data_IF_040866841213
#
_entry.id   IF_040866841213
#
_cell.length_a   1.000
_cell.length_b   1.000
_cell.length_c   1.000
_cell.angle_alpha   90.00
_cell.angle_beta   90.00
_cell.angle_gamma   90.00
#
_symmetry.space_group_name_H-M   'P 1'
#
loop_
_entity.id
_entity.type
_entity.pdbx_description
1 polymer ?
#
# COMPACT_ATOMS: atom_id res chain seq x y z
N UNK A 1 18.59 -8.91 11.62
CA UNK A 1 17.83 -8.31 11.04
C UNK A 1 17.59 -9.61 9.65
N UNK A 2 16.60 -10.10 9.78
CA UNK A 2 16.77 -10.74 8.18
C UNK A 2 16.19 -9.66 6.94
N UNK A 3 17.03 -9.83 5.97
CA UNK A 3 16.35 -9.18 4.61
C UNK A 3 14.52 -9.57 4.64
N UNK A 4 13.97 -8.48 4.58
CA UNK A 4 12.18 -8.15 4.11
C UNK A 4 12.11 -9.49 2.85
N UNK A 5 11.20 -10.17 3.29
CA UNK A 5 11.06 -11.04 2.05
C UNK A 5 10.19 -10.53 0.89
N UNK A 6 10.30 -10.97 -0.49
CA UNK A 6 9.89 -10.59 -1.35
C UNK A 6 8.20 -10.80 -0.94
N UNK A 7 7.20 -10.08 -1.17
CA UNK A 7 5.69 -11.11 -1.14
C UNK A 7 5.19 -11.16 -2.44
N UNK A 8 5.65 -11.18 -3.50
CA UNK A 8 4.93 -11.44 -5.02
C UNK A 8 6.23 -12.52 -5.49
N UNK A 9 6.56 -13.23 -4.58
CA UNK A 9 7.83 -14.42 -5.01
C UNK A 9 6.88 -15.45 -5.65
N UNK A 10 7.61 -15.57 -7.22
CA UNK A 10 7.70 -16.14 -7.96
C UNK A 10 5.69 -16.04 -8.78
N UNK A 11 5.28 -15.05 -8.59
CA UNK A 11 4.22 -14.51 -9.06
C UNK A 11 5.02 -13.11 -10.42
N UNK A 12 5.62 -12.88 -9.77
CA UNK A 12 6.10 -11.86 -10.87
C UNK A 12 7.60 -11.79 -10.84
N UNK A 13 8.21 -11.53 -11.80
CA UNK A 13 9.41 -11.31 -12.11
C UNK A 13 9.92 -10.20 -11.63
N UNK A 14 11.47 -9.74 -11.34
CA UNK A 14 11.93 -8.45 -10.89
C UNK A 14 11.69 -7.29 -12.45
N UNK A 15 12.13 -7.81 -13.05
CA UNK A 15 11.91 -6.87 -14.44
C UNK A 15 10.57 -6.79 -14.97
N UNK A 16 9.55 -7.28 -14.77
CA UNK A 16 8.26 -6.83 -15.11
C UNK A 16 7.49 -6.58 -13.88
N UNK A 17 8.20 -6.35 -12.91
CA UNK A 17 7.42 -5.55 -12.10
C UNK A 17 8.47 -4.04 -11.76
N UNK A 18 9.33 -3.84 -12.33
CA UNK A 18 10.20 -2.46 -12.59
C UNK A 18 9.47 -1.79 -13.79
N UNK A 19 8.33 -2.88 -15.20
CA UNK A 19 8.16 -2.29 -15.69
C UNK A 19 6.88 -1.34 -15.62
N UNK A 20 6.31 -2.65 -14.20
CA UNK A 20 4.66 -1.89 -14.06
C UNK A 20 5.26 -0.87 -13.05
N UNK A 21 5.69 -0.77 -12.53
CA UNK A 21 5.87 0.51 -11.63
C UNK A 21 6.34 2.29 -12.39
N UNK A 22 7.40 1.56 -13.11
CA UNK A 22 7.96 2.61 -14.94
C UNK A 22 5.92 2.78 -15.21
N UNK A 23 5.38 1.85 -15.64
CA UNK A 23 4.04 2.42 -16.22
C UNK A 23 3.23 3.22 -15.18
N UNK A 24 3.34 3.21 -14.05
CA UNK A 24 2.34 4.08 -13.01
C UNK A 24 2.97 5.04 -12.44
N UNK A 25 4.18 5.18 -12.63
CA UNK A 25 4.97 6.45 -12.28
C UNK A 25 4.92 7.37 -13.09
N UNK A 26 4.79 6.40 -14.45
CA UNK A 26 3.90 7.32 -15.92
C UNK A 26 2.68 8.28 -15.57
N UNK A 27 2.16 7.22 -15.24
CA UNK A 27 0.53 7.82 -14.87
C UNK A 27 0.06 8.95 -14.00
N UNK A 28 0.45 8.53 -13.09
CA UNK A 28 0.78 10.22 -12.21
C UNK A 28 1.19 11.22 -12.32
N UNK A 29 2.28 10.90 -13.06
CA UNK A 29 3.38 12.54 -13.17
C UNK A 29 2.32 13.02 -15.10
N UNK A 30 1.87 12.29 -15.41
CA UNK A 30 1.28 12.70 -17.35
C UNK A 30 -0.59 12.87 -16.35
N UNK A 31 -0.85 12.19 -15.39
CA UNK A 31 -2.33 12.70 -15.23
C UNK A 31 -1.72 14.17 -14.44
N UNK A 32 -0.88 14.32 -13.40
CA UNK A 32 -0.30 15.66 -13.05
C UNK A 32 0.40 16.54 -14.55
N UNK A 33 0.24 16.56 -15.59
CA UNK A 33 0.86 17.07 -16.60
C UNK A 33 2.28 17.27 -16.77
N UNK A 34 2.55 16.52 -16.03
CA UNK A 34 4.14 16.83 -15.56
C UNK A 34 5.16 16.09 -17.13
N UNK A 35 6.02 16.49 -17.81
CA UNK A 35 6.85 16.13 -18.62
C UNK A 35 7.84 15.06 -17.74
N UNK A 36 7.52 13.63 -18.68
CA UNK A 36 8.03 12.31 -18.21
C UNK A 36 9.64 12.06 -19.04
N UNK A 37 10.39 12.56 -18.26
CA UNK A 37 12.06 12.33 -18.39
C UNK A 37 12.37 10.59 -18.08
N UNK A 38 12.80 9.78 -18.57
CA UNK A 38 13.04 8.39 -18.21
C UNK A 38 14.29 8.01 -17.21
N UNK A 39 15.56 9.43 -17.38
CA UNK A 39 16.09 9.28 -16.75
C UNK A 39 16.04 9.79 -15.08
N UNK A 40 14.91 10.42 -14.86
CA UNK A 40 14.49 10.63 -13.60
C UNK A 40 13.83 9.65 -12.61
N UNK A 41 13.14 8.77 -13.38
CA UNK A 41 12.46 7.40 -12.62
C UNK A 41 13.59 6.76 -11.70
N UNK A 42 14.67 6.30 -12.14
CA UNK A 42 15.26 5.44 -11.19
C UNK A 42 15.92 5.82 -9.96
N UNK A 43 16.39 7.47 -10.19
CA UNK A 43 17.06 8.14 -9.09
C UNK A 43 15.45 8.67 -8.14
N UNK A 44 14.84 8.62 -8.53
CA UNK A 44 13.01 8.76 -7.94
C UNK A 44 12.92 8.03 -7.01
N UNK A 45 12.68 6.53 -7.43
CA UNK A 45 12.68 5.35 -6.97
C UNK A 45 13.84 4.75 -5.99
N UNK A 46 15.29 5.25 -6.38
CA UNK A 46 16.30 5.15 -5.24
C UNK A 46 16.20 5.95 -4.27
N UNK A 47 15.69 7.17 -4.20
CA UNK A 47 15.83 8.67 -2.95
C UNK A 47 14.26 7.81 -2.19
N UNK A 48 13.17 7.81 -2.83
CA UNK A 48 12.00 6.94 -1.68
C UNK A 48 12.17 5.78 -1.08
N UNK A 49 12.64 4.58 -2.17
CA UNK A 49 12.54 2.98 -1.45
C UNK A 49 13.89 2.22 -1.19
N UNK A 50 14.93 3.58 -1.40
CA UNK A 50 16.36 2.53 -1.14
C UNK A 50 17.12 1.54 -2.56
N UNK A 51 17.49 0.78 -1.92
CA UNK A 51 18.13 -0.17 -2.77
C UNK A 51 17.49 -0.94 -3.92
N UNK A 52 17.52 -0.77 -5.36
CA UNK A 52 17.07 -1.06 -6.52
C UNK A 52 17.51 -1.90 -7.02
N UNK A 53 18.24 -3.09 -6.30
CA UNK A 53 18.38 -4.53 -6.43
C UNK A 53 17.25 -5.16 -6.10
N UNK A 54 17.16 -4.84 -4.90
CA UNK A 54 16.19 -5.91 -3.86
C UNK A 54 14.49 -5.11 -4.32
N UNK A 55 13.43 -6.49 -4.35
CA UNK A 55 12.40 -6.82 -5.71
C UNK A 55 11.43 -6.40 -4.43
N UNK A 56 11.92 -5.86 -2.94
CA UNK A 56 10.70 -5.59 -2.16
C UNK A 56 10.79 -4.06 -2.46
N UNK A 57 11.65 -3.25 -2.57
CA UNK A 57 12.21 -2.16 -3.03
C UNK A 57 10.92 -1.64 -4.18
N UNK A 58 10.94 -2.44 -4.96
CA UNK A 58 9.98 -1.91 -6.11
C UNK A 58 8.52 -2.48 -5.75
N UNK A 59 8.33 -3.74 -4.70
CA UNK A 59 6.92 -3.67 -4.11
C UNK A 59 6.31 -2.20 -3.66
N UNK A 60 7.06 -1.64 -2.55
CA UNK A 60 6.78 -0.65 -1.81
C UNK A 60 6.91 0.36 -3.19
N UNK A 61 7.45 1.15 -4.21
CA UNK A 61 7.27 1.94 -5.09
C UNK A 61 5.95 1.74 -5.82
N UNK A 62 5.98 0.52 -6.45
CA UNK A 62 4.64 -0.02 -7.12
C UNK A 62 3.56 0.74 -6.28
N UNK A 63 3.25 0.11 -4.92
CA UNK A 63 2.17 0.34 -4.09
C UNK A 63 1.91 1.81 -3.98
N UNK A 64 2.80 2.50 -3.66
CA UNK A 64 3.06 3.97 -3.25
C UNK A 64 2.35 4.67 -4.81
N UNK A 65 2.95 4.96 -5.78
CA UNK A 65 3.10 5.05 -7.29
C UNK A 65 1.25 4.83 -7.50
N UNK A 66 1.01 3.77 -7.21
CA UNK A 66 -0.75 2.94 -7.15
C UNK A 66 -1.54 3.93 -6.67
N UNK A 67 -1.12 4.20 -5.62
CA UNK A 67 -1.69 4.59 -4.62
C UNK A 67 -1.93 6.18 -4.64
N UNK A 68 -0.79 6.63 -4.90
CA UNK A 68 -0.58 8.38 -5.75
C UNK A 68 -1.63 8.41 -7.14
N UNK A 69 -1.61 8.07 -7.76
CA UNK A 69 -2.40 8.08 -8.85
C UNK A 69 -3.44 7.77 -8.57
N UNK A 70 -4.05 6.83 -7.91
CA UNK A 70 -5.63 6.22 -8.03
C UNK A 70 -6.37 7.74 -7.04
N UNK A 71 -5.41 8.14 -5.73
CA UNK A 71 -5.96 9.03 -4.93
C UNK A 71 -5.82 10.54 -5.48
N UNK A 72 -4.57 10.80 -6.02
CA UNK A 72 -4.38 12.12 -6.42
C UNK A 72 -4.76 12.69 -8.08
N UNK A 73 -5.10 11.35 -9.18
CA UNK A 73 -5.82 11.67 -10.01
C UNK A 73 -7.27 11.06 -10.72
N UNK A 74 -8.01 10.64 -9.90
CA UNK A 74 -9.46 9.99 -9.78
C UNK A 74 -10.01 10.71 -9.43
N UNK A 75 -10.99 11.29 -10.24
CA UNK A 75 -11.91 12.26 -9.51
C UNK A 75 -13.30 11.90 -9.46
N UNK A 76 -13.79 10.54 -9.26
CA UNK A 76 -14.90 9.71 -9.64
C UNK A 76 -14.91 8.79 -8.65
N UNK A 77 -15.93 8.85 -7.77
CA UNK A 77 -16.36 7.53 -6.37
C UNK A 77 -16.10 5.80 -7.55
N UNK A 78 -17.22 5.66 -8.56
CA UNK A 78 -17.00 4.22 -9.18
C UNK A 78 -15.67 3.91 -9.18
N UNK A 79 -15.04 4.91 -10.03
CA UNK A 79 -13.51 4.45 -10.67
C UNK A 79 -12.42 4.55 -9.46
N UNK A 80 -13.06 5.30 -8.80
CA UNK A 80 -11.83 5.04 -7.13
C UNK A 80 -11.63 3.95 -6.53
N UNK A 81 -13.61 3.25 -6.29
CA UNK A 81 -13.38 1.93 -6.03
C UNK A 81 -13.23 0.69 -6.57
N UNK A 82 -13.35 1.03 -7.79
CA UNK A 82 -12.90 -0.27 -8.97
C UNK A 82 -11.45 -0.58 -9.06
N UNK A 83 -10.52 0.86 -8.63
CA UNK A 83 -9.25 0.93 -9.18
C UNK A 83 -8.99 -0.36 -7.48
N UNK A 84 -9.60 0.16 -6.60
CA UNK A 84 -9.28 -0.45 -5.01
C UNK A 84 -9.88 -1.47 -4.78
N UNK A 85 -10.60 -2.19 -5.47
CA UNK A 85 -11.37 -3.38 -5.31
C UNK A 85 -10.56 -4.44 -6.16
N UNK A 86 -10.04 -5.33 -4.57
CA UNK A 86 -9.18 -6.55 -5.40
C UNK A 86 -9.28 -7.41 -6.03
N UNK A 87 -10.94 -7.58 -6.21
CA UNK A 87 -11.66 -8.84 -7.09
C UNK A 87 -10.52 -8.40 -8.74
N UNK A 88 -10.43 -7.39 -9.15
CA UNK A 88 -10.07 -7.00 -10.48
C UNK A 88 -8.16 -7.12 -10.84
N UNK A 89 -8.18 -7.53 -9.48
CA UNK A 89 -6.39 -7.37 -9.67
C UNK A 89 -6.02 -8.76 -10.49
N UNK A 90 -4.90 -9.05 -10.23
CA UNK A 90 -3.98 -10.00 -10.45
C UNK A 90 -3.36 -10.21 -9.49
N UNK A 91 -3.11 -11.80 -9.14
CA UNK A 91 -2.73 -11.94 -7.96
C UNK A 91 -1.48 -11.72 -7.62
N UNK A 92 -0.21 -11.49 -8.10
CA UNK A 92 0.85 -10.60 -7.86
C UNK A 92 0.53 -9.10 -7.06
N UNK A 93 -0.56 -8.53 -7.74
CA UNK A 93 -1.09 -7.47 -6.87
C UNK A 93 -2.06 -7.57 -5.99
N UNK A 94 -2.97 -8.51 -5.64
CA UNK A 94 -3.39 -9.29 -4.50
C UNK A 94 -2.30 -9.30 -3.25
N UNK A 95 -1.05 -10.01 -3.51
CA UNK A 95 -0.07 -9.97 -2.64
C UNK A 95 0.08 -8.53 -2.03
N UNK A 96 0.16 -7.63 -3.10
CA UNK A 96 0.49 -6.11 -2.38
C UNK A 96 0.01 -5.51 -1.79
N UNK A 97 -1.53 -6.21 -1.63
CA UNK A 97 -2.70 -5.29 -0.93
C UNK A 97 -2.02 -4.54 0.45
N UNK A 98 -1.96 -5.32 1.01
CA UNK A 98 -1.36 -4.62 2.37
C UNK A 98 -0.60 -3.49 2.54
N UNK A 99 0.46 -3.72 1.67
CA UNK A 99 1.64 -2.46 1.05
C UNK A 99 0.46 -1.17 0.79
N UNK A 100 -0.22 -1.89 -0.60
CA UNK A 100 -1.27 -0.70 -0.90
C UNK A 100 -1.64 0.16 0.03
N UNK A 101 -2.46 -0.39 0.82
CA UNK A 101 -3.44 -0.57 1.88
C UNK A 101 -2.21 0.83 3.27
N UNK A 102 -1.06 0.63 2.73
CA UNK A 102 -0.66 1.00 4.28
C UNK A 102 -0.16 2.34 3.90
N UNK A 103 0.14 2.31 2.01
CA UNK A 103 0.32 3.82 1.18
C UNK A 103 -1.04 4.16 1.13
N UNK A 104 -2.21 3.71 1.29
CA UNK A 104 -3.13 4.39 1.16
C UNK A 104 -3.52 5.45 2.42
N UNK A 105 -3.41 4.48 3.41
CA UNK A 105 -3.56 5.02 5.18
C UNK A 105 -2.51 6.70 5.50
N UNK A 106 -1.15 6.39 4.62
CA UNK A 106 -0.49 7.66 4.82
C UNK A 106 -0.57 8.78 3.55
N UNK A 107 -1.48 8.14 2.79
CA UNK A 107 -1.67 9.46 1.34
C UNK A 107 -2.61 10.34 1.91
N UNK A 108 -1.95 11.64 2.13
CA UNK A 108 -2.52 13.05 2.92
C UNK A 108 -3.65 13.61 2.44
N UNK A 109 -4.22 12.91 0.95
CA UNK A 109 -5.79 13.24 0.37
C UNK A 109 -6.38 11.45 0.61
N UNK A 110 -6.03 10.51 1.14
CA UNK A 110 -6.76 9.45 0.87
C UNK A 110 -8.03 9.23 1.69
N UNK A 111 -8.36 9.91 3.47
CA UNK A 111 -9.12 10.37 4.03
C UNK A 111 -10.53 11.03 3.38
N UNK A 112 -10.00 12.13 2.58
CA UNK A 112 -11.10 12.80 1.87
C UNK A 112 -11.39 12.26 0.92
N UNK A 113 -10.76 11.76 -0.06
CA UNK A 113 -11.43 10.89 -1.28
C UNK A 113 -11.94 9.76 -0.98
N UNK A 114 -11.85 8.93 0.05
CA UNK A 114 -12.96 7.90 0.38
C UNK A 114 -13.70 8.06 0.99
N UNK A 115 -14.05 9.03 1.95
CA UNK A 115 -15.54 9.77 2.43
C UNK A 115 -16.17 10.01 1.47
N UNK A 116 -15.43 10.95 0.42
CA UNK A 116 -16.08 11.69 -0.89
C UNK A 116 -16.96 10.20 -1.87
N UNK A 117 -15.68 9.28 -1.98
CA UNK A 117 -15.90 8.63 -3.06
C UNK A 117 -17.40 7.86 -2.11
N UNK A 118 -17.05 7.25 -1.39
CA UNK A 118 -18.45 6.68 -0.07
C UNK A 118 -19.70 7.23 -0.22
N UNK A 119 -19.94 8.62 0.06
CA UNK A 119 -20.93 9.49 0.40
C UNK A 119 -21.48 9.43 -1.27
N UNK A 120 -20.21 9.48 -2.33
CA UNK A 120 -21.10 9.22 -3.74
C UNK A 120 -21.97 7.89 -3.81
N UNK A 121 -21.10 6.84 -3.66
CA UNK A 121 -21.93 5.75 -3.70
C UNK A 121 -23.09 5.46 -3.49
N UNK A 122 -22.79 5.53 -1.61
CA UNK A 122 -23.85 5.38 -1.00
C UNK A 122 -25.56 6.24 -1.49
N UNK A 123 -25.08 7.52 -2.06
CA UNK A 123 -26.27 8.10 -2.55
C UNK A 123 -26.39 7.31 -3.90
N UNK A 124 -26.27 7.05 -4.71
CA UNK A 124 -26.71 6.05 -5.81
C UNK A 124 -26.66 4.68 -5.92
N UNK A 125 -26.71 4.18 -4.55
CA UNK A 125 -27.14 2.89 -4.41
C UNK A 125 -26.28 1.73 -5.03
N UNK A 126 -24.83 2.07 -4.95
CA UNK A 126 -23.75 1.77 -5.61
C UNK A 126 -22.67 0.58 -4.75
N UNK A 127 -23.11 0.53 -3.36
CA UNK A 127 -22.39 0.29 -2.41
C UNK A 127 -21.43 -1.00 -2.85
N UNK A 128 -21.92 -1.78 -3.77
CA UNK A 128 -21.05 -3.20 -4.41
C UNK A 128 -19.64 -3.06 -5.01
N UNK A 129 -19.32 -1.59 -5.24
CA UNK A 129 -18.17 -1.35 -5.74
C UNK A 129 -17.28 -1.27 -4.97
N UNK A 130 -17.30 -1.41 -3.50
CA UNK A 130 -16.66 -1.06 -2.61
C UNK A 130 -16.28 -2.37 -1.09
N UNK A 131 -16.81 -3.00 -1.86
CA UNK A 131 -17.38 -4.75 -1.17
C UNK A 131 -15.77 -4.97 -0.91
N UNK A 132 -15.29 -5.41 -1.98
CA UNK A 132 -13.57 -5.92 -2.21
C UNK A 132 -12.37 -4.92 -0.97
N UNK A 133 -13.13 -3.47 -1.10
CA UNK A 133 -12.11 -2.53 -0.38
C UNK A 133 -12.60 -2.45 1.23
N UNK A 134 -13.95 -3.06 1.33
CA UNK A 134 -14.05 -2.52 2.95
C UNK A 134 -13.75 -4.73 3.58
N UNK A 135 -13.49 -5.36 2.59
CA UNK A 135 -13.51 -6.79 3.36
C UNK A 135 -11.85 -6.23 3.36
N UNK A 136 -10.91 -6.01 2.50
CA UNK A 136 -9.52 -5.68 3.40
C UNK A 136 -9.59 -4.70 4.11
N UNK A 137 -9.98 -3.59 4.18
CA UNK A 137 -10.14 -2.51 5.45
C UNK A 137 -10.28 -3.45 6.65
N UNK A 138 -11.43 -4.38 6.56
CA UNK A 138 -11.58 -5.57 7.66
C UNK A 138 -10.28 -5.83 8.08
N UNK A 139 -9.66 -7.29 7.15
CA UNK A 139 -8.78 -7.85 7.36
C UNK A 139 -7.43 -6.87 8.08
N UNK A 140 -7.37 -5.85 7.46
CA UNK A 140 -6.27 -5.19 7.99
C UNK A 140 -6.34 -4.41 9.70
N UNK A 141 -7.47 -4.76 9.76
CA UNK A 141 -7.75 -4.04 11.17
C UNK A 141 -7.58 -5.49 12.04
N UNK A 142 -8.43 -6.34 11.54
CA UNK A 142 -7.93 -7.85 12.43
C UNK A 142 -6.56 -8.42 12.72
N UNK A 143 -5.90 -8.14 11.58
CA UNK A 143 -4.28 -8.20 11.31
C UNK A 143 -4.01 -7.57 12.76
N UNK A 144 -4.23 -6.10 12.85
CA UNK A 144 -3.81 -5.28 13.72
C UNK A 144 -3.72 -5.39 14.91
N UNK A 145 -5.53 -6.08 15.49
CA UNK A 145 -5.68 -6.52 16.53
C UNK A 145 -4.94 -7.61 16.95
N UNK A 146 -5.01 -8.79 16.40
CA UNK A 146 -4.19 -9.54 16.72
C UNK A 146 -2.62 -9.29 17.08
N UNK A 147 -2.41 -8.42 16.42
CA UNK A 147 -0.52 -8.33 16.83
C UNK A 147 -0.46 -7.55 18.25
N UNK A 148 -1.56 -6.95 18.14
CA UNK A 148 -1.85 -6.04 19.33
C UNK A 148 -1.79 -7.28 20.62
N UNK A 149 -2.59 -7.96 20.67
CA UNK A 149 -3.25 -9.10 21.21
C UNK A 149 -1.89 -10.31 21.97
N UNK A 150 -0.90 -10.32 20.88
CA UNK A 150 0.17 -11.14 21.02
C UNK A 150 1.41 -10.77 21.52
N UNK A 151 1.65 -9.47 21.32
CA UNK A 151 2.58 -8.51 22.12
C UNK A 151 2.33 -8.18 23.22
N UNK A 152 1.12 -7.95 23.92
CA UNK A 152 0.40 -7.64 25.50
C UNK A 152 1.19 -9.22 25.93
N UNK A 153 0.90 -10.26 25.56
CA UNK A 153 1.26 -12.00 26.15
C UNK A 153 2.72 -11.90 26.36
N UNK A 154 3.60 -11.21 25.85
CA UNK A 154 5.36 -11.16 26.21
C UNK A 154 5.41 -10.11 27.05
N UNK A 155 5.16 -10.19 28.40
CA UNK A 155 5.55 -9.53 29.16
C UNK A 155 7.08 -10.20 30.02
N UNK A 156 7.90 -9.82 29.80
CA UNK A 156 8.98 -10.82 31.38
C UNK A 156 8.32 -10.28 32.41
N UNK A 157 8.22 -11.43 33.47
CA UNK A 157 8.43 -11.21 34.91
C UNK A 157 9.69 -11.02 35.19
N UNK A 158 10.20 -9.30 35.69
CA UNK A 158 11.64 -9.44 35.89
C UNK A 158 11.66 -9.47 37.28
N UNK A 159 12.59 -10.19 37.87
CA UNK A 159 12.79 -10.77 38.97
C UNK A 159 13.53 -9.46 40.01
N UNK A 160 12.64 -9.16 40.90
CA UNK A 160 13.13 -7.69 42.02
C UNK A 160 14.62 -8.59 42.68
N UNK A 161 15.73 -8.12 42.29
CA UNK A 161 16.57 -8.35 43.23
C UNK A 161 18.11 -6.75 43.44
N UNK A 162 17.57 -6.50 44.55
CA UNK A 162 18.48 -5.26 44.36
C UNK A 162 19.09 -5.38 45.99
N UNK A 163 19.74 -5.93 45.68
CA UNK A 163 21.11 -6.37 46.68
C UNK A 163 22.14 -5.10 47.15
N UNK A 164 21.48 -4.25 48.25
CA UNK A 164 21.86 -3.36 49.39
C UNK A 164 22.92 -3.55 50.04
N UNK A 165 24.00 -2.77 49.09
CA UNK A 165 25.58 -2.18 49.92
C UNK A 165 25.33 -1.52 51.37
N UNK A 166 26.11 -2.05 52.31
CA UNK A 166 26.86 -1.06 53.32
C UNK A 166 27.96 -1.94 53.57
#
# INVERSE_FOLDING_TARGET
MSAPESLTQGLISIQKLKAEVFRVWCLIHRSNMAYVQRENFEPEVHRLFGDLRLKHTWEKAYSHFFVSWVVGCICDGDTYFRFLDPKDWYDWQYELRLLIFQALAVHPESESMTRNSYSYIARYERESLADGFFALAKEAIERQQQYSTSSAMVSPQTRTSTRSRK
#
